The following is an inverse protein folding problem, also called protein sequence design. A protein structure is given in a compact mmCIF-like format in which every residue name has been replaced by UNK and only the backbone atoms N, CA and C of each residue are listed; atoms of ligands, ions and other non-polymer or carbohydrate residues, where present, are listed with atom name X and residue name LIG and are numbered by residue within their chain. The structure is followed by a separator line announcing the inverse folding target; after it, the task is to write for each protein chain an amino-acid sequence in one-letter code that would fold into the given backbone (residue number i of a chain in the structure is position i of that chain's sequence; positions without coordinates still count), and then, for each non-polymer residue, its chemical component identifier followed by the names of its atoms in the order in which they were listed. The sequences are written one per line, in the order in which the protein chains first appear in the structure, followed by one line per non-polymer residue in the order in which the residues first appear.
data_IF_639323751735
#
_entry.id   IF_639323751735
#
_cell.length_a   1.000
_cell.length_b   1.000
_cell.length_c   1.000
_cell.angle_alpha   90.00
_cell.angle_beta   90.00
_cell.angle_gamma   90.00
#
_symmetry.space_group_name_H-M   'P 1'
#
loop_
_entity.id
_entity.type
_entity.pdbx_description
1 polymer ?
#
# COMPACT_ATOMS: atom_id res chain seq x y z
N UNK A 1 26.39 1.04 69.37
CA UNK A 1 25.10 1.81 68.75
C UNK A 1 24.31 1.54 67.80
N UNK A 2 22.95 0.97 68.29
CA UNK A 2 22.32 0.26 67.04
C UNK A 2 21.11 1.01 66.19
N UNK A 3 21.49 1.24 65.24
CA UNK A 3 21.22 2.12 64.26
C UNK A 3 19.43 1.46 64.34
N UNK A 4 18.36 1.38 64.35
CA UNK A 4 16.94 0.96 63.96
C UNK A 4 16.91 1.56 62.85
N UNK A 5 16.21 0.29 61.53
CA UNK A 5 15.90 0.92 59.88
C UNK A 5 14.80 0.94 59.91
N UNK A 6 13.70 1.41 60.55
CA UNK A 6 12.39 0.99 60.65
C UNK A 6 11.36 2.11 60.05
N UNK A 7 12.33 2.61 59.13
CA UNK A 7 11.79 4.10 58.35
C UNK A 7 11.20 4.26 56.63
N UNK A 8 11.05 3.10 56.01
CA UNK A 8 10.76 2.86 54.43
C UNK A 8 9.31 2.35 53.98
N UNK A 9 8.79 1.80 54.91
CA UNK A 9 7.84 0.41 54.69
C UNK A 9 6.00 1.70 54.55
N UNK A 10 5.95 2.48 55.89
CA UNK A 10 4.81 3.03 55.72
C UNK A 10 4.29 4.01 54.35
N UNK A 11 5.02 4.29 53.79
CA UNK A 11 4.78 5.20 52.32
C UNK A 11 4.26 4.76 51.46
N UNK A 12 4.60 3.44 50.96
CA UNK A 12 4.18 2.44 50.13
C UNK A 12 2.84 2.18 50.12
N UNK A 13 2.21 2.07 51.58
CA UNK A 13 0.50 1.74 51.45
C UNK A 13 -0.17 3.10 51.01
N UNK A 14 0.09 4.13 51.10
CA UNK A 14 -0.71 5.48 51.01
C UNK A 14 -0.87 5.90 49.75
N UNK A 15 -0.44 4.84 48.90
CA UNK A 15 -0.41 5.30 47.05
C UNK A 15 -0.59 4.23 46.26
N UNK A 16 -0.63 3.16 46.55
CA UNK A 16 -1.46 2.43 46.01
C UNK A 16 -2.63 1.82 45.74
N UNK A 17 -3.69 2.65 44.89
CA UNK A 17 -5.00 2.74 44.23
C UNK A 17 -5.53 1.05 44.75
N UNK A 18 -6.25 0.75 44.91
CA UNK A 18 -7.16 -0.13 44.78
C UNK A 18 -7.79 -0.25 43.47
N UNK A 19 -7.44 -1.58 42.75
CA UNK A 19 -7.85 -1.60 41.35
C UNK A 19 -9.53 -2.04 41.84
N UNK A 20 -10.15 -1.39 41.37
CA UNK A 20 -11.53 -1.64 41.25
C UNK A 20 -12.02 -2.90 40.29
N UNK A 21 -12.60 -3.74 40.67
CA UNK A 21 -12.67 -5.23 40.22
C UNK A 21 -13.60 -4.53 38.61
N UNK A 22 -12.83 -5.21 37.75
CA UNK A 22 -13.65 -4.58 36.08
C UNK A 22 -14.28 -6.10 35.92
N UNK A 23 -15.83 -5.85 36.70
CA UNK A 23 -16.33 -7.56 35.71
C UNK A 23 -16.35 -6.63 33.77
N UNK A 24 -16.20 -7.53 33.38
CA UNK A 24 -16.20 -7.10 31.82
C UNK A 24 -17.86 -7.10 31.72
N UNK A 25 -18.06 -5.79 30.79
CA UNK A 25 -19.18 -5.42 30.83
C UNK A 25 -19.37 -6.12 29.25
N UNK A 26 -20.44 -6.58 29.09
CA UNK A 26 -20.98 -7.12 27.97
C UNK A 26 -20.73 -6.45 26.68
N UNK A 27 -19.49 -6.73 25.96
CA UNK A 27 -20.01 -5.97 24.68
C UNK A 27 -20.32 -6.87 23.59
N UNK A 28 -21.72 -5.47 23.47
CA UNK A 28 -22.55 -6.48 22.09
C UNK A 28 -21.93 -5.88 21.28
N UNK A 29 -21.48 -7.16 20.31
CA UNK A 29 -20.99 -6.68 19.10
C UNK A 29 -21.73 -7.02 17.99
N UNK A 30 -22.55 -6.46 17.23
CA UNK A 30 -23.49 -6.98 16.38
C UNK A 30 -22.61 -6.67 15.02
N UNK A 31 -22.43 -8.21 14.42
CA UNK A 31 -21.78 -8.49 13.06
C UNK A 31 -22.22 -8.11 12.36
N UNK A 32 -22.73 -6.97 11.72
CA UNK A 32 -23.25 -6.50 10.53
C UNK A 32 -22.57 -6.94 9.37
N UNK A 33 -23.16 -8.32 8.43
CA UNK A 33 -22.70 -8.71 7.16
C UNK A 33 -22.88 -7.87 6.17
N UNK A 34 -21.76 -7.03 6.06
CA UNK A 34 -21.63 -6.47 4.55
C UNK A 34 -20.83 -6.74 3.45
N UNK A 35 -22.44 -6.46 2.54
CA UNK A 35 -22.23 -7.04 1.26
C UNK A 35 -20.83 -7.08 0.63
N UNK A 36 -20.95 -8.34 -0.11
CA UNK A 36 -19.12 -8.19 -0.89
C UNK A 36 -19.07 -7.54 -1.72
N UNK A 37 -17.98 -7.28 -1.65
CA UNK A 37 -17.40 -6.11 -2.46
C UNK A 37 -17.80 -6.07 -3.91
N UNK A 38 -18.04 -5.07 -4.60
CA UNK A 38 -18.58 -4.53 -6.19
C UNK A 38 -17.49 -4.86 -6.57
N UNK A 39 -16.87 -5.90 -8.18
CA UNK A 39 -15.71 -6.04 -8.83
C UNK A 39 -15.45 -4.88 -9.23
N UNK A 40 -16.36 -4.48 -10.08
CA UNK A 40 -16.27 -3.20 -11.18
C UNK A 40 -15.62 -1.55 -9.71
N UNK A 41 -16.44 -1.71 -8.94
CA UNK A 41 -15.53 -0.59 -8.04
C UNK A 41 -14.43 -0.71 -7.03
N UNK A 42 -14.00 -2.00 -6.85
CA UNK A 42 -13.08 -2.46 -6.45
C UNK A 42 -11.71 -2.28 -7.90
N UNK A 43 -12.00 -2.43 -8.78
CA UNK A 43 -11.28 -2.09 -10.12
C UNK A 43 -11.15 -0.70 -9.95
N UNK A 44 -11.82 0.30 -10.15
CA UNK A 44 -11.93 1.76 -10.48
C UNK A 44 -10.93 2.41 -8.77
N UNK A 45 -11.34 1.57 -7.78
CA UNK A 45 -10.24 2.19 -6.66
C UNK A 45 -8.59 1.63 -7.02
N UNK A 46 -8.27 0.23 -7.14
CA UNK A 46 -7.06 0.07 -7.59
C UNK A 46 -6.54 0.64 -8.86
N UNK A 47 -6.97 0.73 -9.89
CA UNK A 47 -6.44 1.72 -10.37
C UNK A 47 -6.13 3.22 -10.24
N UNK A 48 -7.66 3.56 -10.10
CA UNK A 48 -6.87 5.14 -9.42
C UNK A 48 -5.43 5.14 -8.33
N UNK A 49 -5.42 4.23 -7.60
CA UNK A 49 -4.21 4.14 -6.77
C UNK A 49 -3.00 3.75 -7.42
N UNK A 50 -2.84 2.39 -8.60
CA UNK A 50 -2.28 2.29 -9.40
C UNK A 50 -1.74 3.66 -10.12
N UNK A 51 -2.59 4.37 -10.65
CA UNK A 51 -2.43 5.12 -11.75
C UNK A 51 -1.25 6.76 -10.55
N UNK A 52 -1.93 7.12 -9.71
CA UNK A 52 -1.55 7.43 -8.65
C UNK A 52 -0.02 7.43 -8.20
N UNK A 53 0.18 6.13 -7.87
CA UNK A 53 1.66 5.69 -7.57
C UNK A 53 2.74 6.04 -8.72
N UNK A 54 1.95 5.60 -9.84
CA UNK A 54 2.80 6.25 -11.15
C UNK A 54 3.18 7.38 -11.28
N UNK A 55 2.12 8.24 -11.36
CA UNK A 55 2.49 9.97 -10.83
C UNK A 55 3.35 9.99 -10.01
N UNK A 56 3.80 9.65 -8.86
CA UNK A 56 4.40 9.20 -7.71
C UNK A 56 5.92 9.16 -8.05
N UNK A 57 5.90 8.07 -9.16
CA UNK A 57 6.99 7.75 -9.56
C UNK A 57 7.82 8.66 -10.46
N UNK A 58 7.16 9.25 -11.35
CA UNK A 58 7.59 10.15 -12.12
C UNK A 58 7.93 12.02 -11.32
N UNK A 59 7.19 12.25 -10.88
CA UNK A 59 7.12 13.29 -9.80
C UNK A 59 8.37 13.20 -8.85
N UNK A 60 8.78 12.03 -8.10
CA UNK A 60 9.30 11.69 -7.20
C UNK A 60 11.24 11.45 -7.96
N UNK A 61 11.23 10.87 -9.06
CA UNK A 61 12.54 10.77 -9.70
C UNK A 61 12.91 12.21 -10.13
N UNK A 62 12.03 12.89 -10.32
CA UNK A 62 12.48 14.47 -10.87
C UNK A 62 12.75 15.42 -9.56
N UNK A 63 12.26 14.88 -8.30
CA UNK A 63 12.54 15.74 -7.06
C UNK A 63 13.06 14.69 -6.07
N UNK A 64 14.60 14.98 -6.19
CA UNK A 64 15.44 14.27 -4.87
C UNK A 64 14.94 13.18 -4.03
N UNK A 65 14.09 12.32 -4.65
CA UNK A 65 13.69 11.25 -3.32
C UNK A 65 14.50 10.49 -2.98
N UNK A 66 14.38 10.43 -1.76
CA UNK A 66 15.35 8.97 -1.21
C UNK A 66 15.09 7.51 -1.87
N UNK A 67 16.39 6.56 -2.20
CA UNK A 67 15.98 5.57 -2.57
C UNK A 67 14.92 4.38 -2.07
N UNK A 68 14.59 4.57 -0.43
CA UNK A 68 13.55 4.11 0.10
C UNK A 68 12.13 4.41 -0.25
N UNK A 69 11.76 5.84 -0.65
CA UNK A 69 10.75 5.72 -1.03
C UNK A 69 10.12 5.99 -2.52
N UNK A 70 11.39 5.95 -3.61
CA UNK A 70 10.97 5.40 -5.03
C UNK A 70 10.92 4.01 -4.93
N UNK A 71 11.41 2.90 -4.00
CA UNK A 71 11.12 1.39 -4.17
C UNK A 71 9.97 1.45 -3.57
N UNK A 72 9.59 1.92 -2.55
CA UNK A 72 8.04 1.90 -1.81
C UNK A 72 7.09 2.31 -3.27
N UNK A 73 7.23 3.36 -3.81
CA UNK A 73 6.26 3.53 -5.14
C UNK A 73 6.31 2.64 -5.76
N UNK A 74 7.11 2.00 -6.58
CA UNK A 74 7.57 0.70 -7.75
C UNK A 74 6.82 -0.05 -6.72
N UNK A 75 6.84 -0.34 -5.79
CA UNK A 75 6.20 -1.62 -5.01
C UNK A 75 4.72 -1.40 -4.60
N UNK A 76 4.07 -0.42 -4.29
CA UNK A 76 2.75 -0.19 -4.33
C UNK A 76 2.12 -0.27 -5.65
N UNK A 77 2.69 0.11 -6.58
CA UNK A 77 2.06 0.18 -7.92
C UNK A 77 2.31 -1.42 -8.03
N UNK A 78 2.85 -2.22 -8.21
CA UNK A 78 3.07 -3.52 -8.21
C UNK A 78 1.60 -4.26 -7.90
N UNK A 79 1.78 -3.59 -6.23
CA UNK A 79 0.69 -4.24 -5.59
C UNK A 79 -0.55 -4.07 -6.33
N UNK A 80 -1.18 -2.58 -6.41
CA UNK A 80 -2.32 -2.41 -7.13
C UNK A 80 -2.76 -3.31 -8.54
N UNK A 81 -1.25 -3.33 -9.16
CA UNK A 81 -1.64 -3.88 -10.50
C UNK A 81 -1.83 -5.30 -10.02
N UNK A 82 -1.42 -6.15 -9.03
CA UNK A 82 -1.39 -7.17 -8.98
C UNK A 82 -3.00 -7.74 -8.49
N UNK A 83 -3.57 -6.77 -7.68
CA UNK A 83 -5.21 -6.55 -7.48
C UNK A 83 -6.01 -6.10 -8.45
N UNK A 84 -5.68 -5.44 -9.31
CA UNK A 84 -6.45 -5.58 -11.01
C UNK A 84 -6.66 -6.93 -11.67
N UNK A 85 -5.10 -7.73 -11.51
CA UNK A 85 -4.64 -9.08 -11.89
C UNK A 85 -5.86 -9.87 -11.54
N UNK A 86 -5.86 -10.09 -10.25
CA UNK A 86 -7.22 -10.73 -9.69
C UNK A 86 -8.80 -10.41 -10.08
N UNK A 87 -8.65 -9.38 -10.57
CA UNK A 87 -10.13 -9.10 -10.71
C UNK A 87 -10.42 -9.05 -12.82
N UNK A 88 -9.24 -8.88 -13.69
CA UNK A 88 -9.16 -9.39 -14.97
C UNK A 88 -9.76 -10.72 -15.05
N UNK A 89 -9.91 -11.07 -16.68
CA UNK A 89 -10.37 -12.31 -17.34
C UNK A 89 -9.15 -12.78 -17.62
N UNK A 90 -8.79 -13.73 -18.42
CA UNK A 90 -7.63 -14.13 -18.72
C UNK A 90 -7.09 -13.21 -19.66
N UNK A 91 -7.57 -12.50 -20.92
CA UNK A 91 -7.23 -11.53 -22.05
C UNK A 91 -7.02 -10.55 -21.12
N UNK A 92 -7.98 -10.15 -20.44
CA UNK A 92 -7.54 -9.12 -19.46
C UNK A 92 -5.64 -9.29 -18.49
N UNK A 93 -5.95 -10.14 -18.46
CA UNK A 93 -4.51 -10.62 -17.96
C UNK A 93 -3.26 -10.27 -18.67
N UNK A 94 -3.81 -11.20 -19.81
CA UNK A 94 -2.67 -11.13 -20.63
C UNK A 94 -2.01 -9.50 -21.34
N UNK A 95 -2.77 -8.96 -21.11
CA UNK A 95 -2.74 -7.67 -21.89
C UNK A 95 -1.86 -6.76 -20.64
N UNK A 96 -2.41 -6.95 -19.13
CA UNK A 96 -1.88 -6.20 -18.36
C UNK A 96 0.05 -6.62 -18.06
N UNK A 97 -0.08 -8.06 -18.03
CA UNK A 97 1.79 -8.84 -17.98
C UNK A 97 2.43 -8.24 -18.28
N UNK A 98 3.06 -7.60 -19.86
CA UNK A 98 3.68 -6.54 -20.66
C UNK A 98 4.06 -5.47 -19.42
N UNK A 99 2.77 -4.64 -18.96
CA UNK A 99 2.86 -3.51 -18.23
C UNK A 99 3.91 -3.93 -17.23
N UNK A 100 3.29 -4.93 -16.63
CA UNK A 100 3.62 -5.58 -14.55
C UNK A 100 5.52 -5.67 -14.94
N UNK A 101 5.45 -6.46 -15.90
CA UNK A 101 6.76 -7.08 -16.15
C UNK A 101 7.76 -6.33 -16.49
N UNK A 102 7.80 -5.11 -17.15
CA UNK A 102 8.25 -4.18 -17.02
C UNK A 102 8.65 -3.27 -16.54
N UNK A 103 7.24 -2.88 -15.49
CA UNK A 103 7.81 -1.97 -14.05
C UNK A 103 8.54 -2.73 -12.81
N UNK A 104 8.47 -4.36 -12.99
CA UNK A 104 9.19 -4.59 -11.79
C UNK A 104 10.81 -5.19 -12.78
N UNK A 105 10.49 -5.40 -14.11
CA UNK A 105 12.15 -4.43 -14.61
C UNK A 105 13.03 -3.43 -14.19
N UNK A 106 12.45 -2.66 -14.04
CA UNK A 106 12.49 -1.41 -13.85
C UNK A 106 13.01 -0.74 -12.14
N UNK A 107 12.13 -1.34 -11.69
CA UNK A 107 11.60 -1.56 -10.12
C UNK A 107 13.63 -2.06 -9.35
N UNK A 108 13.91 -3.24 -10.26
CA UNK A 108 15.10 -4.53 -10.01
C UNK A 108 16.54 -3.21 -10.26
N UNK A 109 16.01 -2.12 -11.32
CA UNK A 109 17.31 -1.12 -11.27
C UNK A 109 17.51 0.12 -10.54
N UNK A 110 16.00 0.19 -9.79
CA UNK A 110 16.26 1.20 -8.65
C UNK A 110 17.32 1.17 -7.68
N UNK A 111 18.49 1.92 -7.49
CA UNK A 111 19.41 1.79 -6.59
C UNK A 111 19.74 2.90 -5.59
N UNK A 112 20.12 3.04 -4.65
CA UNK A 112 20.79 4.09 -3.82
C UNK A 112 21.81 5.01 -4.69
N UNK A 113 22.46 4.25 -5.62
CA UNK A 113 23.83 4.64 -6.49
C UNK A 113 23.19 5.20 -8.30
N UNK A 114 22.19 5.47 -8.25
CA UNK A 114 21.66 5.74 -9.68
C UNK A 114 21.97 7.04 -9.95
N UNK A 115 22.66 6.71 -11.29
CA UNK A 115 23.04 8.09 -11.80
C UNK A 115 22.37 8.96 -12.16
N UNK A 116 22.12 10.23 -12.85
CA UNK A 116 21.09 10.75 -13.58
C UNK A 116 20.50 10.66 -14.75
N UNK A 117 21.50 9.77 -15.47
CA UNK A 117 21.37 9.22 -16.62
C UNK A 117 20.12 8.21 -16.26
N UNK A 118 20.31 7.42 -15.21
CA UNK A 118 19.67 6.31 -14.59
C UNK A 118 18.32 6.74 -14.71
N UNK A 119 18.11 7.55 -13.57
CA UNK A 119 16.89 8.19 -13.41
C UNK A 119 16.10 8.62 -14.25
N UNK A 120 16.70 9.65 -15.17
CA UNK A 120 15.83 9.63 -16.46
C UNK A 120 15.55 9.16 -17.49
N UNK A 121 16.36 7.91 -17.33
CA UNK A 121 16.05 6.76 -18.23
C UNK A 121 14.82 6.21 -17.67
N UNK A 122 14.76 5.37 -16.17
CA UNK A 122 13.59 5.23 -15.79
C UNK A 122 12.64 6.03 -15.46
N UNK A 123 12.52 7.41 -15.43
CA UNK A 123 11.36 8.56 -15.42
C UNK A 123 10.52 8.13 -16.85
N UNK A 124 11.21 8.20 -18.13
CA UNK A 124 10.99 8.33 -19.48
C UNK A 124 10.36 7.16 -19.75
N UNK A 125 10.72 5.90 -19.07
CA UNK A 125 9.92 4.32 -19.52
C UNK A 125 8.86 4.50 -18.31
N UNK A 126 8.75 4.78 -17.16
CA UNK A 126 7.46 5.20 -16.83
C UNK A 126 6.46 6.00 -17.01
N UNK A 127 6.80 7.03 -17.57
CA UNK A 127 6.17 7.59 -18.28
C UNK A 127 5.18 7.02 -19.32
N UNK A 128 5.96 6.73 -20.55
CA UNK A 128 5.31 5.80 -21.35
C UNK A 128 4.49 4.22 -21.20
N UNK A 129 5.32 3.62 -19.76
CA UNK A 129 4.28 2.88 -19.34
C UNK A 129 2.58 3.50 -18.38
N UNK A 130 2.91 4.05 -17.85
CA UNK A 130 1.80 5.02 -17.20
C UNK A 130 0.35 5.22 -18.58
N UNK A 131 0.98 6.12 -19.87
CA UNK A 131 0.18 6.89 -20.94
C UNK A 131 -0.60 5.54 -21.43
N UNK A 132 0.26 4.36 -21.25
CA UNK A 132 -0.39 3.10 -21.75
C UNK A 132 -1.23 2.40 -20.96
N UNK A 133 -0.84 2.33 -19.77
CA UNK A 133 -1.90 2.41 -18.63
C UNK A 133 -3.45 2.40 -18.86
N UNK A 134 -2.82 4.02 -18.70
CA UNK A 134 -4.15 4.54 -19.15
C UNK A 134 -4.91 4.32 -20.23
N UNK A 135 -4.29 4.57 -21.15
CA UNK A 135 -5.40 4.29 -22.64
C UNK A 135 -5.80 3.01 -22.41
N UNK A 136 -5.61 2.11 -21.95
CA UNK A 136 -6.26 0.57 -22.50
C UNK A 136 -6.75 0.04 -21.12
N UNK A 137 -6.27 0.54 -20.46
CA UNK A 137 -6.86 0.15 -18.72
C UNK A 137 -8.33 1.10 -18.06
N UNK A 138 -8.39 2.48 -18.90
CA UNK A 138 -9.30 2.83 -18.42
C UNK A 138 -10.59 2.23 -18.12
N UNK A 139 -11.63 2.29 -17.23
CA UNK A 139 -12.56 1.91 -17.15
C UNK A 139 -13.14 1.37 -18.19
N UNK A 140 -13.87 2.30 -18.76
CA UNK A 140 -14.38 2.36 -20.10
C UNK A 140 -14.11 1.06 -21.21
N UNK A 141 -13.26 0.88 -20.97
CA UNK A 141 -12.29 -0.19 -21.95
C UNK A 141 -12.13 -1.79 -21.00
N UNK A 142 -11.82 -1.49 -19.74
CA UNK A 142 -11.25 -2.80 -18.91
C UNK A 142 -12.77 -3.58 -18.37
N UNK A 143 -13.79 -2.71 -18.67
CA UNK A 143 -15.05 -3.57 -18.38
C UNK A 143 -15.69 -4.80 -18.82
N UNK A 144 -15.22 -4.77 -20.17
CA UNK A 144 -15.10 -6.06 -21.13
C UNK A 144 -14.26 -6.98 -20.58
N UNK A 145 -13.31 -6.96 -20.05
CA UNK A 145 -11.97 -8.03 -18.86
C UNK A 145 -12.97 -7.85 -17.82
N UNK A 146 -13.84 -7.33 -16.48
CA UNK A 146 -13.99 -7.44 -15.48
C UNK A 146 -14.66 -8.53 -15.51
N UNK A 147 -14.16 -9.28 -14.26
CA UNK A 147 -15.03 -10.96 -14.20
C UNK A 147 -16.49 -9.94 -13.76
N UNK A 148 -17.75 -10.53 -13.96
CA UNK A 148 -18.90 -10.39 -13.47
C UNK A 148 -19.18 -11.66 -12.44
N UNK A 149 -19.74 -10.93 -10.91
CA UNK A 149 -20.18 -12.07 -10.19
C UNK A 149 -21.34 -12.88 -11.07
#
# INVERSE_FOLDING_TARGET
MTIALSGCYSLRKKFVRKKKSKEPRPVYVDFKEYPGENPEELYDNYYLFAAAWMDEIVNGLGTSYNYKRQRHAFNEVMHNLDRINGILTEEGRMKLKPIYDELAGLNKKVSPNMTDIDKSFILRRVEIIRLRFSRNFKHSKASQWIRKN
#
